data_IF_472163507841
#
_entry.id   IF_472163507841
#
_cell.length_a   1.000
_cell.length_b   1.000
_cell.length_c   1.000
_cell.angle_alpha   90.00
_cell.angle_beta   90.00
_cell.angle_gamma   90.00
#
_symmetry.space_group_name_H-M   'P 1'
#
loop_
_entity.id
_entity.type
_entity.pdbx_description
1 polymer ?
#
# COMPACT_ATOMS: atom_id res chain seq x y z
N UNK A 1 -17.59 73.12 9.37
CA UNK A 1 -18.54 72.67 10.01
C UNK A 1 -18.25 70.67 8.98
N UNK A 2 -18.35 69.74 9.67
CA UNK A 2 -18.91 68.68 9.70
C UNK A 2 -19.56 68.05 8.24
N UNK A 3 -18.90 67.06 7.08
CA UNK A 3 -18.45 65.47 7.87
C UNK A 3 -17.40 65.54 7.14
N UNK A 4 -16.00 64.45 7.21
CA UNK A 4 -15.75 63.69 7.13
C UNK A 4 -16.61 62.20 6.72
N UNK A 5 -17.08 61.56 5.53
CA UNK A 5 -16.73 59.88 5.46
C UNK A 5 -17.36 59.72 4.22
N UNK A 6 -16.16 59.58 3.52
CA UNK A 6 -16.47 58.82 2.12
C UNK A 6 -15.68 57.50 2.26
N UNK A 7 -16.26 56.44 2.85
CA UNK A 7 -16.33 55.54 3.28
C UNK A 7 -15.34 54.43 2.53
N UNK A 8 -14.54 54.30 2.84
CA UNK A 8 -13.55 52.94 1.92
C UNK A 8 -14.74 51.90 1.62
N UNK A 9 -14.85 51.35 0.38
CA UNK A 9 -15.74 50.46 -0.41
C UNK A 9 -14.54 49.64 -0.74
N UNK A 10 -13.23 49.41 0.57
CA UNK A 10 -11.84 48.67 -0.77
C UNK A 10 -11.81 47.70 0.74
N UNK A 11 -12.74 46.67 1.18
CA UNK A 11 -12.94 45.31 1.70
C UNK A 11 -14.00 44.33 2.43
N UNK A 12 -14.55 43.96 1.74
CA UNK A 12 -14.98 42.16 1.80
C UNK A 12 -15.71 42.01 0.58
N UNK A 13 -15.06 41.72 -0.60
CA UNK A 13 -14.50 40.51 -1.19
C UNK A 13 -14.19 39.15 -0.38
N UNK A 14 -15.32 38.95 0.45
CA UNK A 14 -15.55 37.35 0.88
C UNK A 14 -15.75 36.95 -0.08
N UNK A 15 -14.58 36.55 -0.82
CA UNK A 15 -14.64 35.40 -1.46
C UNK A 15 -14.94 34.27 -0.51
N UNK A 16 -15.85 33.59 -0.34
CA UNK A 16 -16.61 32.55 0.28
C UNK A 16 -16.16 32.14 -1.09
N UNK A 17 -14.97 30.61 -0.79
CA UNK A 17 -14.87 29.61 -1.15
C UNK A 17 -15.25 28.70 0.09
N UNK A 18 -16.41 28.54 0.36
CA UNK A 18 -17.32 27.42 0.44
C UNK A 18 -15.92 26.28 0.20
N UNK A 19 -15.80 26.05 1.34
CA UNK A 19 -15.18 24.42 1.33
C UNK A 19 -16.38 23.55 1.18
N UNK A 20 -16.33 23.22 -0.04
CA UNK A 20 -17.37 22.43 -1.03
C UNK A 20 -17.22 21.17 0.13
N UNK A 21 -17.43 20.74 1.16
CA UNK A 21 -18.09 19.66 1.54
C UNK A 21 -18.28 18.51 0.90
N UNK A 22 -16.78 17.44 0.31
CA UNK A 22 -17.25 17.27 -0.82
C UNK A 22 -18.66 16.14 -1.01
N UNK A 23 -19.20 16.51 -1.87
CA UNK A 23 -20.82 16.04 -1.91
C UNK A 23 -21.07 14.84 -1.78
N UNK A 24 -20.38 13.89 -1.54
CA UNK A 24 -20.69 12.50 -1.29
C UNK A 24 -20.51 12.14 0.07
N UNK A 25 -20.30 13.18 0.97
CA UNK A 25 -20.11 12.55 2.77
C UNK A 25 -21.61 12.53 3.51
N UNK A 26 -22.36 13.25 2.25
CA UNK A 26 -24.02 13.36 2.61
C UNK A 26 -24.78 11.67 2.48
N UNK A 27 -23.97 10.63 2.11
CA UNK A 27 -24.39 9.68 1.26
C UNK A 27 -24.41 8.17 1.88
N UNK A 28 -23.56 8.15 2.97
CA UNK A 28 -22.94 7.39 3.87
C UNK A 28 -23.34 7.06 5.04
N UNK A 29 -24.91 6.82 5.47
CA UNK A 29 -25.62 7.47 7.01
C UNK A 29 -25.26 6.30 7.68
N UNK A 30 -24.46 5.26 7.57
CA UNK A 30 -24.61 4.31 9.07
C UNK A 30 -22.95 3.80 9.29
N UNK A 31 -21.83 4.01 8.96
CA UNK A 31 -20.91 4.15 9.50
C UNK A 31 -19.50 4.74 9.06
N UNK A 32 -19.12 5.88 9.50
CA UNK A 32 -17.93 6.32 8.81
C UNK A 32 -16.88 5.49 8.92
N UNK A 33 -16.16 5.20 7.52
CA UNK A 33 -15.08 4.13 7.60
C UNK A 33 -13.69 4.35 8.42
N UNK A 34 -13.78 3.44 9.53
CA UNK A 34 -12.48 3.68 10.49
C UNK A 34 -11.25 3.82 10.18
N UNK A 35 -11.50 3.04 9.00
CA UNK A 35 -9.89 2.19 8.53
C UNK A 35 -9.64 3.09 6.61
N UNK A 36 -8.92 3.79 6.54
CA UNK A 36 -8.70 4.02 4.98
C UNK A 36 -7.47 2.91 4.57
N UNK A 37 -7.73 2.12 3.53
CA UNK A 37 -6.86 1.40 2.51
C UNK A 37 -6.33 2.04 1.51
N UNK A 38 -5.14 1.99 1.56
CA UNK A 38 -4.10 2.10 0.62
C UNK A 38 -3.17 1.69 -0.12
N UNK A 39 -3.85 1.51 -1.27
CA UNK A 39 -3.29 0.56 -2.54
C UNK A 39 -1.82 0.74 -3.92
N UNK A 40 -1.14 0.56 -3.99
CA UNK A 40 -0.54 0.87 -5.42
C UNK A 40 -1.21 0.13 -6.67
N UNK A 41 -1.06 0.92 -8.20
CA UNK A 41 -1.97 0.59 -9.03
C UNK A 41 -1.77 -0.57 -10.04
N UNK A 42 -1.80 -1.74 -8.95
CA UNK A 42 -1.16 -3.21 -9.27
C UNK A 42 -2.67 -4.19 -8.89
N UNK A 43 -2.48 -5.20 -10.05
CA UNK A 43 -3.81 -6.24 -10.58
C UNK A 43 -3.63 -6.90 -8.69
N UNK A 44 -2.97 -7.55 -7.96
CA UNK A 44 -3.25 -7.76 -6.37
C UNK A 44 -2.93 -7.07 -5.66
N UNK A 45 -2.65 -5.83 -5.61
CA UNK A 45 -3.35 -5.11 -4.44
C UNK A 45 -4.44 -4.39 -4.42
N UNK A 46 -5.06 -4.25 -5.67
CA UNK A 46 -5.85 -3.56 -6.41
C UNK A 46 -7.49 -4.47 -5.92
N UNK A 47 -7.09 -6.00 -6.28
CA UNK A 47 -7.82 -6.82 -6.35
C UNK A 47 -8.20 -6.85 -4.71
N UNK A 48 -7.57 -6.99 -3.49
CA UNK A 48 -7.36 -6.80 -2.62
C UNK A 48 -8.59 -5.71 -2.10
N UNK A 49 -7.85 -4.55 -1.73
CA UNK A 49 -8.62 -3.66 -1.75
C UNK A 49 -10.51 -3.20 -2.44
N UNK A 50 -10.15 -4.33 -3.47
CA UNK A 50 -11.88 -4.16 -4.21
C UNK A 50 -12.75 -5.01 -3.81
N UNK A 51 -11.94 -6.27 -3.13
CA UNK A 51 -12.68 -7.61 -2.07
C UNK A 51 -12.94 -6.69 -0.86
N UNK A 52 -12.30 -5.90 -0.58
CA UNK A 52 -12.40 -5.28 0.68
C UNK A 52 -13.31 -3.99 0.68
N UNK A 53 -13.53 -3.54 -0.49
CA UNK A 53 -15.03 -2.43 -0.52
C UNK A 53 -15.93 -3.20 -0.76
N UNK A 54 -15.87 -4.66 -1.80
CA UNK A 54 -17.74 -5.04 -1.60
C UNK A 54 -17.55 -5.64 -0.93
N UNK A 55 -16.85 -6.04 0.12
CA UNK A 55 -17.66 -6.82 1.69
C UNK A 55 -17.94 -5.75 2.84
N UNK A 56 -17.38 -4.61 2.60
CA UNK A 56 -17.65 -3.12 3.90
C UNK A 56 -18.15 -2.10 3.15
N UNK A 57 -18.44 -1.94 1.95
CA UNK A 57 -18.14 -0.46 1.32
C UNK A 57 -17.77 0.35 1.55
N UNK A 58 -16.59 0.29 2.44
CA UNK A 58 -15.98 1.34 2.38
C UNK A 58 -14.68 1.82 1.41
N UNK A 59 -14.53 2.62 1.07
CA UNK A 59 -13.90 3.53 0.29
C UNK A 59 -12.12 3.30 0.25
N UNK A 60 -11.43 3.24 -0.98
CA UNK A 60 -9.86 2.58 -0.53
C UNK A 60 -9.35 3.92 -1.65
N UNK A 61 -8.04 4.14 -1.30
CA UNK A 61 -6.98 5.17 -2.30
C UNK A 61 -6.07 4.16 -2.84
N UNK A 62 -6.12 4.28 -4.04
CA UNK A 62 -5.23 3.88 -5.03
C UNK A 62 -4.11 4.94 -5.06
N UNK A 63 -2.49 4.54 -5.17
CA UNK A 63 -1.45 5.16 -5.41
C UNK A 63 -1.19 4.85 -6.42
N UNK A 64 -0.83 5.70 -7.45
CA UNK A 64 0.48 5.24 -8.96
C UNK A 64 1.67 5.38 -8.59
N UNK A 65 2.64 4.79 -9.47
CA UNK A 65 3.88 5.30 -9.52
C UNK A 65 4.19 6.68 -9.65
N UNK A 66 3.54 7.34 -10.09
CA UNK A 66 3.80 8.42 -10.72
C UNK A 66 3.15 9.53 -9.80
N UNK A 67 2.81 9.00 -9.04
CA UNK A 67 2.11 10.22 -7.52
C UNK A 67 0.70 10.60 -8.02
N UNK A 68 0.25 9.95 -8.44
CA UNK A 68 -1.78 10.34 -8.93
C UNK A 68 -2.39 9.18 -8.10
N UNK A 69 -3.02 10.16 -7.25
CA UNK A 69 -3.95 9.57 -6.37
C UNK A 69 -4.98 9.09 -7.01
N UNK A 70 -5.88 8.29 -6.45
CA UNK A 70 -7.53 8.20 -6.93
C UNK A 70 -8.71 7.14 -5.89
N UNK A 71 -9.50 7.75 -5.45
CA UNK A 71 -10.40 7.89 -4.19
C UNK A 71 -11.65 7.04 -5.37
N UNK A 72 -11.18 5.35 -5.08
CA UNK A 72 -12.97 4.41 -5.38
C UNK A 72 -13.17 4.28 -4.40
N UNK A 73 -14.69 4.79 -4.58
CA UNK A 73 -15.94 4.83 -3.88
C UNK A 73 -17.11 3.95 -4.34
N UNK A 74 -17.63 3.91 -3.39
CA UNK A 74 -18.88 2.63 -4.09
C UNK A 74 -19.27 2.68 -5.20
N UNK A 75 -19.58 4.43 -6.17
CA UNK A 75 -20.24 4.35 -7.21
C UNK A 75 -19.68 4.97 -8.22
N UNK A 76 -18.06 5.53 -7.62
CA UNK A 76 -17.27 6.27 -8.54
C UNK A 76 -15.70 6.13 -8.18
N UNK A 77 -14.87 6.32 -9.49
CA UNK A 77 -13.52 6.35 -9.10
C UNK A 77 -12.73 7.76 -9.54
N UNK A 78 -12.79 8.57 -8.21
CA UNK A 78 -12.54 10.24 -8.50
C UNK A 78 -10.86 10.30 -8.33
N UNK A 79 -11.07 11.04 -9.07
CA UNK A 79 -9.01 11.37 -9.22
C UNK A 79 -9.26 12.57 -8.47
N UNK A 80 -7.87 12.28 -7.17
CA UNK A 80 -7.88 13.29 -6.17
C UNK A 80 -6.10 13.83 -6.75
N UNK A 81 -6.49 15.73 -6.64
CA UNK A 81 -5.55 16.43 -6.45
C UNK A 81 -4.19 16.16 -5.59
N UNK A 82 -2.93 16.23 -5.90
CA UNK A 82 -1.81 16.26 -4.94
C UNK A 82 -2.17 17.14 -3.31
N UNK A 83 -2.58 18.14 -4.29
CA UNK A 83 -2.61 19.27 -3.07
C UNK A 83 -3.91 19.22 -2.56
N UNK A 84 -4.59 18.27 -2.57
CA UNK A 84 -5.85 18.42 -2.03
C UNK A 84 -6.26 16.94 -1.08
N UNK A 85 -5.11 16.52 -1.33
CA UNK A 85 -5.17 15.01 -0.66
C UNK A 85 -5.59 14.54 0.83
N UNK A 86 -4.68 15.41 1.17
CA UNK A 86 -4.98 16.03 2.99
C UNK A 86 -6.78 16.25 3.03
N UNK A 87 -6.99 17.39 2.53
CA UNK A 87 -8.54 17.65 2.32
C UNK A 87 -10.01 16.32 2.55
N UNK A 88 -9.38 15.67 1.18
CA UNK A 88 -9.94 14.28 0.99
C UNK A 88 -9.63 13.17 2.14
N UNK A 89 -8.85 12.79 2.55
CA UNK A 89 -8.56 12.38 3.90
C UNK A 89 -9.16 12.69 5.17
N UNK A 90 -9.15 14.09 5.48
CA UNK A 90 -9.79 14.83 5.90
C UNK A 90 -10.95 14.71 6.31
N UNK A 91 -11.72 14.57 5.43
CA UNK A 91 -13.21 14.26 4.92
C UNK A 91 -13.64 12.71 5.34
N UNK A 92 -12.94 11.73 4.93
CA UNK A 92 -13.11 10.83 5.39
C UNK A 92 -12.97 10.43 7.01
N UNK A 93 -12.11 11.42 7.60
CA UNK A 93 -11.64 11.04 9.01
C UNK A 93 -11.61 9.65 9.29
N UNK A 94 -10.36 8.81 8.90
CA UNK A 94 -10.19 7.48 9.55
C UNK A 94 -9.50 7.43 10.56
N UNK A 95 -9.80 6.43 11.12
CA UNK A 95 -8.75 6.42 12.61
C UNK A 95 -7.45 5.55 12.52
N UNK A 96 -7.78 5.10 11.24
CA UNK A 96 -6.11 4.14 10.58
C UNK A 96 -6.04 4.43 8.78
N UNK A 97 -4.70 3.81 9.06
CA UNK A 97 -4.43 4.36 7.96
C UNK A 97 -4.04 2.69 7.69
N UNK A 98 -4.02 1.68 6.55
CA UNK A 98 -3.80 0.88 6.18
C UNK A 98 -3.08 0.31 4.94
N UNK A 99 -1.74 0.62 4.61
CA UNK A 99 -0.79 0.28 3.12
C UNK A 99 -1.16 -0.94 3.09
N UNK A 100 -1.61 -2.02 2.03
CA UNK A 100 -1.51 -2.93 1.77
C UNK A 100 -0.68 -3.31 0.45
N UNK A 101 0.74 -4.02 0.90
CA UNK A 101 1.46 -4.42 -0.19
C UNK A 101 3.11 -4.49 0.16
N UNK A 102 3.88 -4.28 0.16
CA UNK A 102 5.43 -4.02 0.38
C UNK A 102 5.81 -2.89 -0.87
N UNK A 103 7.29 -1.72 -1.02
CA UNK A 103 7.99 -0.47 -1.41
C UNK A 103 7.53 -1.30 -2.63
N UNK A 104 7.61 -2.02 -3.53
CA UNK A 104 7.14 -2.39 -4.69
C UNK A 104 6.43 -1.97 -4.89
N UNK A 105 5.59 -1.87 -4.91
CA UNK A 105 3.40 -1.11 -4.60
C UNK A 105 2.96 0.15 -4.12
N UNK A 106 3.70 0.53 -2.86
CA UNK A 106 3.70 1.57 -2.41
C UNK A 106 4.97 1.77 -2.05
N UNK A 107 5.93 3.25 -2.28
CA UNK A 107 6.84 3.18 -2.38
C UNK A 107 7.40 4.24 -0.78
N UNK A 108 8.00 3.65 -0.34
CA UNK A 108 8.52 4.75 1.40
C UNK A 108 8.09 6.04 0.95
N UNK A 109 8.44 6.73 0.16
CA UNK A 109 8.42 8.13 0.08
C UNK A 109 6.71 8.34 -0.43
N UNK A 110 6.16 7.52 -0.58
CA UNK A 110 4.88 7.92 -0.79
C UNK A 110 4.19 7.42 0.31
N UNK A 111 4.42 6.79 1.13
CA UNK A 111 3.94 6.37 2.76
C UNK A 111 4.42 7.84 3.95
N UNK A 112 5.71 8.18 3.49
CA UNK A 112 6.13 9.47 4.20
C UNK A 112 5.18 10.91 4.10
N UNK A 113 4.66 11.11 2.66
CA UNK A 113 3.96 11.67 2.09
C UNK A 113 2.48 11.94 3.07
N UNK A 114 1.78 10.36 3.48
CA UNK A 114 0.39 10.45 4.02
C UNK A 114 0.68 10.62 5.33
N UNK A 115 1.95 10.61 6.09
CA UNK A 115 2.65 10.62 7.48
C UNK A 115 2.41 11.92 7.94
N UNK A 116 2.88 13.08 6.63
CA UNK A 116 2.98 14.75 6.67
C UNK A 116 1.64 15.14 6.75
N UNK A 117 0.38 14.63 6.68
CA UNK A 117 -0.54 14.79 5.97
C UNK A 117 -1.02 15.37 7.86
N UNK A 118 -1.55 17.14 7.77
CA UNK A 118 -1.39 17.64 9.27
C UNK A 118 -2.43 16.91 10.21
N UNK A 119 -3.31 16.57 9.82
CA UNK A 119 -4.60 16.41 10.48
C UNK A 119 -4.45 14.98 11.42
N UNK A 120 -4.61 14.85 12.96
CA UNK A 120 -4.49 13.35 13.66
C UNK A 120 -3.20 13.15 13.36
N UNK A 121 -2.80 12.33 14.70
CA UNK A 121 -1.52 11.17 14.06
C UNK A 121 -2.33 9.91 14.12
N UNK A 122 -2.67 9.59 12.43
CA UNK A 122 -3.51 8.31 12.46
C UNK A 122 -2.85 7.42 11.86
N UNK A 123 -2.39 6.58 12.96
CA UNK A 123 -1.34 5.72 12.56
C UNK A 123 -1.64 4.90 10.86
N UNK A 124 -0.38 4.68 10.90
CA UNK A 124 -0.39 4.41 9.53
C UNK A 124 0.43 2.79 9.79
N UNK A 125 -0.17 1.85 9.56
CA UNK A 125 -0.06 0.25 9.81
C UNK A 125 0.36 0.01 8.30
N UNK A 126 1.43 -0.85 8.07
CA UNK A 126 1.90 -1.64 6.69
C UNK A 126 1.71 -2.81 6.75
N UNK A 127 0.68 -3.85 5.83
CA UNK A 127 0.63 -5.21 6.20
C UNK A 127 1.05 -5.90 4.52
N UNK A 128 2.19 -6.41 4.78
CA UNK A 128 2.93 -7.04 3.60
C UNK A 128 3.33 -8.12 3.63
N UNK A 129 3.97 -9.18 2.29
CA UNK A 129 4.31 -10.50 2.59
C UNK A 129 4.71 -11.22 0.85
N UNK A 130 5.01 -12.14 1.05
CA UNK A 130 5.11 -13.07 -0.28
C UNK A 130 3.50 -13.81 -0.39
N UNK A 131 3.03 -13.83 0.34
CA UNK A 131 1.75 -14.86 0.61
C UNK A 131 0.39 -13.99 0.33
N UNK A 132 -0.43 -13.47 -0.62
CA UNK A 132 -1.51 -13.17 -0.68
C UNK A 132 -2.57 -13.40 0.41
N UNK A 133 -2.76 -14.48 0.36
CA UNK A 133 -3.41 -15.67 1.04
C UNK A 133 -3.50 -14.99 2.77
N UNK A 134 -2.48 -15.04 2.87
CA UNK A 134 -1.81 -15.09 4.76
C UNK A 134 -2.48 -13.36 4.57
N UNK A 135 -1.99 -12.23 4.08
CA UNK A 135 -2.04 -10.65 3.96
C UNK A 135 -3.76 -10.57 3.87
N UNK A 136 -4.44 -11.78 3.61
CA UNK A 136 -5.67 -11.67 3.17
C UNK A 136 -6.80 -11.84 5.29
N UNK A 137 -5.44 -13.06 5.30
CA UNK A 137 -6.17 -13.63 6.59
C UNK A 137 -5.92 -12.33 7.95
N UNK A 138 -4.93 -12.21 7.59
CA UNK A 138 -4.58 -10.80 8.90
C UNK A 138 -5.29 -9.83 8.48
N UNK A 139 -5.92 -9.12 7.44
CA UNK A 139 -6.82 -7.78 7.00
C UNK A 139 -7.83 -8.72 7.38
N UNK A 140 -8.63 -9.64 7.51
CA UNK A 140 -9.32 -10.32 8.05
C UNK A 140 -10.23 -10.23 9.31
N UNK A 141 -8.98 -10.39 10.22
CA UNK A 141 -8.70 -10.19 11.83
C UNK A 141 -8.59 -8.90 11.59
N UNK A 142 -7.99 -8.03 11.44
CA UNK A 142 -7.53 -6.66 11.83
C UNK A 142 -8.96 -5.97 11.56
N UNK A 143 -9.37 -5.84 10.52
CA UNK A 143 -10.65 -5.34 10.01
C UNK A 143 -12.22 -5.58 10.00
N UNK A 144 -11.81 -7.39 10.74
CA UNK A 144 -12.73 -7.76 11.57
C UNK A 144 -14.12 -8.10 10.18
N UNK A 145 -14.15 -8.77 9.41
CA UNK A 145 -14.98 -8.57 8.04
C UNK A 145 -15.57 -10.14 8.17
N UNK A 146 -14.36 -10.95 8.45
CA UNK A 146 -15.37 -12.87 9.08
C UNK A 146 -14.87 -13.42 7.45
N UNK A 147 -15.19 -12.61 6.22
CA UNK A 147 -14.83 -13.66 4.76
C UNK A 147 -14.03 -13.12 4.01
N UNK A 148 -12.70 -12.13 4.28
CA UNK A 148 -12.33 -11.84 3.08
C UNK A 148 -10.85 -12.83 3.14
N UNK A 149 -10.43 -13.48 3.60
CA UNK A 149 -9.48 -14.25 3.05
C UNK A 149 -10.22 -15.19 2.10
N UNK A 150 -11.43 -15.84 2.11
CA UNK A 150 -11.94 -16.76 1.60
C UNK A 150 -12.22 -16.44 -0.32
N UNK A 151 -12.57 -14.80 0.03
CA UNK A 151 -13.52 -14.09 -0.99
C UNK A 151 -12.55 -13.58 -1.98
N UNK A 152 -10.91 -13.12 -1.40
CA UNK A 152 -9.89 -12.68 -2.55
C UNK A 152 -9.44 -14.36 -2.89
N UNK A 153 -9.38 -15.12 -1.99
CA UNK A 153 -9.09 -16.66 -2.97
C UNK A 153 -9.79 -17.04 -3.61
N UNK A 154 -11.04 -16.82 -3.71
CA UNK A 154 -11.88 -17.11 -4.88
C UNK A 154 -11.61 -16.16 -6.07
N UNK A 155 -11.81 -14.66 -6.14
CA UNK A 155 -11.45 -13.92 -6.52
C UNK A 155 -10.07 -13.46 -7.27
N UNK A 156 -9.14 -14.33 -7.17
CA UNK A 156 -7.54 -14.31 -7.11
C UNK A 156 -7.57 -15.57 -7.88
N UNK A 157 -8.05 -16.62 -7.67
CA UNK A 157 -8.33 -17.71 -8.63
C UNK A 157 -8.62 -17.33 -9.56
N UNK A 158 -9.90 -16.91 -9.81
CA UNK A 158 -10.52 -16.36 -11.50
C UNK A 158 -10.11 -15.45 -11.72
N UNK A 159 -9.40 -14.59 -11.30
CA UNK A 159 -8.70 -13.55 -11.97
C UNK A 159 -7.24 -14.71 -13.02
N UNK A 160 -6.37 -15.57 -12.09
CA UNK A 160 -5.98 -15.99 -12.57
C UNK A 160 -6.10 -17.32 -13.67
N UNK A 161 -7.21 -17.55 -14.05
CA UNK A 161 -7.62 -18.35 -14.65
C UNK A 161 -8.81 -17.51 -15.68
N UNK A 162 -8.96 -16.22 -15.72
CA UNK A 162 -8.77 -15.68 -16.65
C UNK A 162 -7.92 -14.93 -17.32
N UNK A 163 -6.81 -14.87 -17.07
CA UNK A 163 -5.55 -14.97 -17.44
C UNK A 163 -4.63 -15.17 -18.18
N UNK A 164 -5.58 -16.49 -18.86
CA UNK A 164 -4.73 -18.50 -18.95
C UNK A 164 -4.05 -17.94 -20.71
N UNK A 165 -3.80 -16.80 -20.85
CA UNK A 165 -2.56 -16.68 -21.78
C UNK A 165 -1.48 -16.99 -21.60
N UNK A 166 -0.85 -16.83 -19.97
CA UNK A 166 0.29 -16.59 -19.22
C UNK A 166 0.50 -17.61 -18.50
N UNK A 167 0.13 -19.25 -18.18
CA UNK A 167 0.52 -19.98 -17.91
C UNK A 167 1.95 -19.76 -16.89
N UNK A 168 1.94 -19.17 -15.42
CA UNK A 168 3.47 -19.95 -14.70
C UNK A 168 4.13 -20.44 -15.45
N UNK A 169 5.67 -20.51 -15.10
CA UNK A 169 6.53 -21.43 -15.42
C UNK A 169 6.73 -21.65 -14.00
N UNK A 170 6.66 -22.86 -13.50
CA UNK A 170 6.88 -23.27 -11.93
C UNK A 170 8.61 -22.80 -11.60
N UNK A 171 8.59 -22.43 -11.03
CA UNK A 171 9.71 -22.28 -9.89
C UNK A 171 10.67 -23.56 -10.17
N UNK A 172 11.86 -23.55 -10.68
CA UNK A 172 12.86 -24.17 -10.68
C UNK A 172 13.60 -23.98 -9.12
N UNK A 173 13.77 -25.10 -8.78
CA UNK A 173 14.71 -25.50 -7.27
C UNK A 173 15.81 -25.16 -7.75
N UNK A 174 16.58 -24.18 -7.27
CA UNK A 174 17.74 -23.50 -7.36
C UNK A 174 18.88 -24.64 -6.62
N UNK A 175 19.41 -25.76 -7.27
CA UNK A 175 20.89 -26.49 -6.42
C UNK A 175 21.45 -25.54 -5.80
N UNK A 176 21.75 -25.30 -4.54
CA UNK A 176 22.55 -24.85 -4.01
C UNK A 176 23.70 -25.40 -3.97
N UNK A 177 24.85 -25.33 -4.82
CA UNK A 177 25.93 -25.94 -5.21
C UNK A 177 27.11 -25.10 -4.26
N UNK A 178 27.12 -25.82 -3.15
CA UNK A 178 28.61 -25.50 -2.44
C UNK A 178 30.20 -25.58 -2.65
N UNK A 179 30.05 -24.57 -2.63
CA UNK A 179 31.96 -24.49 -3.12
C UNK A 179 32.85 -25.12 -2.23
N UNK A 180 33.63 -26.06 -3.29
CA UNK A 180 34.92 -26.84 -2.70
C UNK A 180 35.43 -26.14 -3.37
N UNK A 181 36.35 -25.44 -2.34
CA UNK A 181 37.54 -24.68 -2.84
C UNK A 181 38.73 -25.67 -2.78
N UNK A 182 39.24 -26.83 -3.53
CA UNK A 182 40.84 -27.73 -3.51
C UNK A 182 41.41 -26.71 -4.43
N UNK A 183 42.31 -25.80 -3.63
CA UNK A 183 43.52 -25.65 -4.03
C UNK A 183 44.88 -26.80 -4.01
N UNK A 184 45.63 -27.22 -4.73
CA UNK A 184 46.39 -27.70 -4.99
C UNK A 184 47.41 -27.09 -5.64
N UNK A 185 48.79 -26.67 -4.86
CA UNK A 185 49.44 -26.07 -5.82
C UNK A 185 51.07 -27.45 -5.70
N UNK A 186 51.69 -27.33 -7.14
CA UNK A 186 52.32 -27.91 -7.17
C UNK A 186 54.24 -27.51 -6.31
N UNK A 187 54.51 -28.49 -6.27
CA UNK A 187 56.17 -28.56 -6.03
C UNK A 187 56.95 -28.58 -4.50
N UNK A 188 58.08 -29.62 -4.83
CA UNK A 188 59.49 -29.57 -3.83
C UNK A 188 59.51 -29.68 -2.43
N UNK A 189 59.49 -30.86 -2.15
CA UNK A 189 61.41 -31.36 -2.03
C UNK A 189 60.82 -32.82 -0.73
N UNK A 190 62.20 -34.03 -1.51
CA UNK A 190 61.90 -34.83 -0.97
C UNK A 190 63.58 -34.91 0.05
N UNK A 191 63.55 -35.94 0.62
CA UNK A 191 64.36 -36.56 1.83
C UNK A 191 65.04 -35.92 2.75
N UNK A 192 65.57 -36.18 3.92
CA UNK A 192 65.62 -37.58 4.18
C UNK A 192 64.99 -38.39 5.68
N UNK A 193 64.78 -39.53 5.12
CA UNK A 193 64.23 -40.58 6.75
C UNK A 193 65.54 -40.78 7.77
N UNK A 194 65.23 -40.54 8.63
CA UNK A 194 66.31 -41.19 9.58
C UNK A 194 65.61 -42.13 10.29
N UNK A 195 65.95 -43.09 10.18
CA UNK A 195 65.73 -44.89 10.66
C UNK A 195 65.85 -44.63 12.18
N UNK A 196 65.63 -45.14 13.31
CA UNK A 196 65.41 -45.41 14.54
C UNK A 196 65.43 -46.99 14.63
N UNK A 197 67.06 -47.51 15.29
CA UNK A 197 67.29 -48.85 15.67
C UNK A 197 66.48 -49.60 16.69
N UNK A 198 66.39 -50.56 15.88
CA UNK A 198 65.69 -51.97 17.41
C UNK A 198 67.27 -53.06 16.65
N UNK A 199 67.26 -53.32 18.16
CA UNK A 199 68.39 -54.30 18.48
C UNK A 199 69.55 -54.90 17.50
#
# INVERSE_FOLDING_TARGET
MLKKMSLIAVLAAVFSFSVQAAPWISHNSRRAPKTLIVVGNYKTPRLMAATIKGLTSQPYLIITKDNRYFMVMTKATVPVPADKLDVYINQLNPNRVVIIGDERFVTRAQEEKLRTIKIQRIPIVRIYGGDWGRIAEELDDMLNIGNLAREFRRNYFDLSMSDSTLRPVAPQKVEEQSASVSAENNNSEELPSTEPDEL
#
